data_IF_081069947649
#
_entry.id   IF_081069947649
#
_cell.length_a   1.000
_cell.length_b   1.000
_cell.length_c   1.000
_cell.angle_alpha   90.00
_cell.angle_beta   90.00
_cell.angle_gamma   90.00
#
_symmetry.space_group_name_H-M   'P 1'
#
loop_
_entity.id
_entity.type
_entity.pdbx_description
1 polymer ?
#
# COMPACT_ATOMS: atom_id res chain seq x y z
N UNK A 1 -42.71 32.48 -32.63
CA UNK A 1 -41.74 32.05 -33.07
C UNK A 1 -40.11 31.65 -31.96
N UNK A 2 -40.53 32.52 -30.84
CA UNK A 2 -39.33 32.12 -30.21
C UNK A 2 -38.93 30.79 -29.36
N UNK A 3 -39.73 30.18 -29.41
CA UNK A 3 -39.85 28.75 -28.57
C UNK A 3 -39.05 27.79 -29.51
N UNK A 4 -39.11 27.86 -30.36
CA UNK A 4 -38.59 26.71 -31.77
C UNK A 4 -36.81 26.86 -32.17
N UNK A 5 -36.15 28.29 -31.73
CA UNK A 5 -35.07 28.63 -31.47
C UNK A 5 -34.19 28.05 -30.42
N UNK A 6 -34.83 28.33 -29.14
CA UNK A 6 -34.45 27.64 -28.12
C UNK A 6 -34.05 25.77 -27.96
N UNK A 7 -35.28 25.42 -28.80
CA UNK A 7 -35.19 24.13 -28.79
C UNK A 7 -34.04 23.19 -30.32
N UNK A 8 -33.52 24.12 -30.82
CA UNK A 8 -32.51 23.71 -31.75
C UNK A 8 -31.31 24.41 -31.03
N UNK A 9 -31.22 25.63 -30.46
CA UNK A 9 -29.81 25.61 -29.58
C UNK A 9 -29.57 24.63 -28.39
N UNK A 10 -30.75 24.37 -28.09
CA UNK A 10 -30.25 22.52 -26.96
C UNK A 10 -29.90 21.45 -27.69
N UNK A 11 -30.20 21.39 -28.59
CA UNK A 11 -30.01 20.43 -29.35
C UNK A 11 -28.54 20.39 -30.24
N UNK A 12 -27.94 21.38 -30.52
CA UNK A 12 -26.52 21.91 -30.81
C UNK A 12 -25.40 21.77 -29.82
N UNK A 13 -26.01 21.94 -28.48
CA UNK A 13 -25.21 22.13 -26.91
C UNK A 13 -25.03 20.48 -26.93
N UNK A 14 -25.72 19.80 -26.85
CA UNK A 14 -26.07 18.37 -27.01
C UNK A 14 -25.15 17.30 -27.69
N UNK A 15 -25.09 17.85 -29.26
CA UNK A 15 -24.00 17.09 -30.45
C UNK A 15 -22.74 17.34 -29.97
N UNK A 16 -22.54 19.00 -29.49
CA UNK A 16 -21.18 18.89 -28.78
C UNK A 16 -20.40 18.08 -27.84
N UNK A 17 -20.85 17.75 -26.90
CA UNK A 17 -21.02 16.95 -26.06
C UNK A 17 -19.97 15.46 -26.41
N UNK A 18 -20.56 15.12 -27.59
CA UNK A 18 -20.14 13.18 -27.64
C UNK A 18 -18.74 13.45 -28.26
N UNK A 19 -17.68 14.75 -28.90
CA UNK A 19 -16.60 13.94 -29.36
C UNK A 19 -15.84 14.13 -28.06
N UNK A 20 -15.97 12.32 -27.39
CA UNK A 20 -14.87 12.24 -27.17
C UNK A 20 -13.52 12.38 -27.75
N UNK A 21 -12.84 12.90 -27.55
CA UNK A 21 -11.31 13.58 -28.29
C UNK A 21 -10.53 11.99 -27.97
N UNK A 22 -10.72 10.94 -29.31
CA UNK A 22 -10.19 9.78 -29.74
C UNK A 22 -9.07 10.07 -29.06
N UNK A 23 -7.95 9.74 -27.81
CA UNK A 23 -6.64 9.70 -27.80
C UNK A 23 -5.97 9.46 -29.17
N UNK A 24 -5.01 9.74 -29.78
CA UNK A 24 -4.37 9.62 -31.32
C UNK A 24 -3.28 8.19 -30.96
N UNK A 25 -3.22 7.43 -29.87
CA UNK A 25 -2.69 6.15 -29.39
C UNK A 25 -3.52 5.13 -29.62
N UNK A 26 -2.88 4.49 -30.40
CA UNK A 26 -3.73 3.17 -30.39
C UNK A 26 -2.97 1.92 -29.60
N UNK A 27 -3.57 1.40 -28.44
CA UNK A 27 -2.97 0.43 -27.74
C UNK A 27 -3.50 -1.34 -28.14
N UNK A 28 -2.43 -1.97 -28.62
CA UNK A 28 -2.40 -3.36 -28.08
C UNK A 28 -2.07 -3.83 -26.76
N UNK A 29 -2.80 -4.95 -26.64
CA UNK A 29 -2.62 -5.68 -25.18
C UNK A 29 -1.59 -6.73 -25.54
N UNK A 30 -0.60 -6.60 -25.42
CA UNK A 30 0.93 -7.80 -25.68
C UNK A 30 0.42 -8.97 -24.44
N UNK A 31 0.16 -8.93 -23.08
CA UNK A 31 0.80 -9.76 -21.66
C UNK A 31 -0.95 -9.21 -21.37
N UNK A 32 -1.35 -9.93 -20.20
CA UNK A 32 -2.42 -9.75 -19.12
C UNK A 32 -2.53 -10.63 -18.20
N UNK A 33 -2.12 -10.11 -17.14
CA UNK A 33 -2.17 -11.47 -15.99
C UNK A 33 -3.69 -11.15 -15.13
N UNK A 34 -3.63 -11.89 -14.24
CA UNK A 34 -4.82 -11.95 -13.46
C UNK A 34 -4.73 -11.11 -12.50
N UNK A 35 -4.95 -9.93 -11.56
CA UNK A 35 -5.18 -9.49 -10.72
C UNK A 35 -6.34 -9.40 -10.11
N UNK A 36 -6.54 -8.89 -8.59
CA UNK A 36 -7.71 -8.68 -7.82
C UNK A 36 -7.80 -7.17 -8.47
N UNK A 37 -8.91 -6.65 -7.99
CA UNK A 37 -9.54 -5.31 -8.34
C UNK A 37 -8.67 -4.23 -7.31
N UNK A 38 -8.36 -2.96 -8.32
CA UNK A 38 -8.02 -2.14 -7.62
C UNK A 38 -8.54 -1.33 -7.02
N UNK A 39 -7.76 -1.41 -5.76
CA UNK A 39 -8.05 -0.62 -4.54
C UNK A 39 -7.99 1.28 -4.26
N UNK A 40 -8.76 1.57 -3.78
CA UNK A 40 -8.80 3.28 -3.46
C UNK A 40 -7.91 3.49 -2.00
N UNK A 41 -6.55 3.70 -2.25
CA UNK A 41 -6.23 4.40 -0.80
C UNK A 41 -6.82 5.78 -0.43
N UNK A 42 -7.89 6.19 -1.21
CA UNK A 42 -8.43 7.79 -0.93
C UNK A 42 -7.32 8.89 -0.23
N UNK A 43 -7.45 9.67 0.67
CA UNK A 43 -6.66 10.27 1.25
C UNK A 43 -5.21 9.93 2.02
N UNK A 44 -4.25 8.93 1.61
CA UNK A 44 -3.52 8.44 2.31
C UNK A 44 -2.07 8.20 1.84
N UNK A 45 -1.02 8.70 2.04
CA UNK A 45 0.09 8.14 1.80
C UNK A 45 0.77 7.06 1.92
N UNK A 46 -0.35 5.78 1.69
CA UNK A 46 -0.32 4.47 1.95
C UNK A 46 -0.51 3.67 0.33
N UNK A 47 0.08 4.55 -0.67
CA UNK A 47 0.12 3.76 -1.49
C UNK A 47 0.80 2.82 -1.87
N UNK A 48 2.16 2.71 -1.38
CA UNK A 48 3.29 1.45 -1.22
C UNK A 48 2.59 0.41 -0.65
N UNK A 49 1.92 0.45 0.04
CA UNK A 49 0.91 -0.73 1.11
C UNK A 49 0.10 -1.18 -0.26
N UNK A 50 -1.03 -0.55 -0.83
CA UNK A 50 -2.10 -1.12 -1.83
C UNK A 50 -1.49 -1.64 -2.54
N UNK A 51 0.04 -1.42 -3.10
CA UNK A 51 0.33 -1.55 -4.50
C UNK A 51 0.70 -2.82 -4.33
N UNK A 52 1.69 -3.20 -2.82
CA UNK A 52 2.22 -4.49 -2.40
C UNK A 52 1.17 -5.25 -1.87
N UNK A 53 0.43 -5.39 -1.13
CA UNK A 53 -1.03 -6.08 -0.99
C UNK A 53 -1.47 -6.67 -2.36
N UNK A 54 -1.81 -5.98 -3.51
CA UNK A 54 -2.24 -6.23 -4.56
C UNK A 54 -1.32 -6.78 -5.47
N UNK A 55 -0.14 -6.94 -5.73
CA UNK A 55 1.27 -7.63 -5.84
C UNK A 55 0.79 -9.52 -5.02
N UNK A 56 1.01 -8.89 -3.97
CA UNK A 56 0.73 -10.41 -2.90
C UNK A 56 -0.64 -11.35 -3.44
N UNK A 57 -1.68 -10.48 -3.28
CA UNK A 57 -2.95 -11.26 -3.68
C UNK A 57 -2.65 -11.60 -5.32
N UNK A 58 -2.03 -10.91 -6.23
CA UNK A 58 -1.87 -11.59 -7.51
C UNK A 58 -0.90 -12.84 -7.24
N UNK A 59 0.31 -13.24 -6.45
CA UNK A 59 0.92 -13.91 -6.28
C UNK A 59 0.09 -15.29 -5.57
N UNK A 60 -0.46 -14.99 -4.43
CA UNK A 60 -1.88 -15.84 -4.67
C UNK A 60 -2.68 -16.67 -5.46
N UNK A 61 -2.88 -15.76 -6.28
CA UNK A 61 -4.00 -16.28 -7.79
C UNK A 61 -2.95 -17.23 -8.87
N UNK A 62 -1.89 -16.52 -8.79
CA UNK A 62 -0.64 -17.62 -9.35
C UNK A 62 -0.40 -18.86 -9.00
N UNK A 63 -0.38 -19.24 -7.33
CA UNK A 63 0.15 -20.09 -6.66
C UNK A 63 -1.06 -21.08 -6.77
N UNK A 64 -2.13 -20.70 -7.55
CA UNK A 64 -3.16 -21.19 -6.99
C UNK A 64 -4.12 -21.19 -6.23
N UNK A 65 -3.61 -20.58 -5.27
CA UNK A 65 -4.61 -20.54 -3.87
C UNK A 65 -6.00 -19.94 -3.89
N UNK A 66 -6.35 -19.21 -4.86
CA UNK A 66 -7.31 -19.01 -5.41
C UNK A 66 -7.40 -17.12 -4.47
N UNK A 67 -8.64 -16.37 -4.69
CA UNK A 67 -8.51 -15.18 -4.74
C UNK A 67 -8.91 -14.76 -3.01
N UNK A 68 -7.92 -13.75 -2.97
CA UNK A 68 -8.12 -12.90 -1.20
C UNK A 68 -8.07 -11.54 -1.34
N UNK A 69 -8.30 -10.76 -0.50
CA UNK A 69 -8.59 -9.60 -0.43
C UNK A 69 -8.22 -9.47 0.78
N UNK A 70 -6.63 -8.72 1.28
CA UNK A 70 -6.23 -8.70 2.23
C UNK A 70 -6.17 -7.17 2.81
N UNK A 71 -5.82 -7.26 4.05
CA UNK A 71 -5.96 -5.48 5.12
C UNK A 71 -4.57 -5.21 4.38
N UNK A 72 -4.57 -4.08 3.92
CA UNK A 72 -3.59 -3.11 4.03
C UNK A 72 -3.23 -2.06 5.37
N UNK A 73 -4.60 -2.15 6.21
CA UNK A 73 -4.62 -1.16 7.23
C UNK A 73 -3.97 -1.83 8.44
N UNK A 74 -3.71 -3.28 8.62
CA UNK A 74 -3.78 -4.24 9.27
C UNK A 74 -2.10 -3.93 9.28
N UNK A 75 -1.10 -3.76 7.82
CA UNK A 75 -0.03 -3.67 7.60
C UNK A 75 0.97 -2.48 8.20
N UNK A 76 -0.07 -1.07 7.57
CA UNK A 76 -0.10 0.55 7.61
C UNK A 76 0.02 0.59 9.21
N UNK A 77 -0.67 0.20 9.56
CA UNK A 77 -1.03 0.10 11.35
C UNK A 77 0.59 -0.42 12.12
N UNK A 78 1.05 -1.30 11.87
CA UNK A 78 1.91 -1.99 12.15
C UNK A 78 3.64 -0.87 11.66
N UNK A 79 3.63 -0.67 10.44
CA UNK A 79 4.85 0.23 10.14
C UNK A 79 4.58 1.46 10.97
N UNK A 80 3.10 2.02 11.23
CA UNK A 80 3.64 3.65 12.20
C UNK A 80 4.37 3.18 13.40
N UNK A 81 4.11 1.96 14.32
CA UNK A 81 3.97 1.38 15.16
C UNK A 81 6.03 0.90 14.94
N UNK A 82 6.45 0.82 14.07
CA UNK A 82 7.79 0.35 14.06
C UNK A 82 8.46 1.66 13.94
N UNK A 83 7.99 2.93 12.82
CA UNK A 83 7.90 3.85 12.88
C UNK A 83 8.48 5.02 13.92
N UNK A 84 7.62 4.67 14.87
CA UNK A 84 7.64 5.74 16.34
C UNK A 84 8.76 4.81 16.91
N UNK A 85 9.05 3.94 16.61
CA UNK A 85 10.02 2.79 17.37
C UNK A 85 11.75 3.35 17.14
N UNK A 86 11.75 3.79 16.02
CA UNK A 86 12.75 4.18 14.64
C UNK A 86 12.62 5.42 15.25
N UNK A 87 11.86 6.38 15.31
CA UNK A 87 12.15 8.40 15.58
C UNK A 87 12.89 8.03 16.99
N UNK A 88 11.99 7.31 18.05
CA UNK A 88 12.74 7.49 19.39
C UNK A 88 14.05 6.91 19.57
N UNK A 89 14.74 5.38 18.63
CA UNK A 89 16.08 5.57 18.41
C UNK A 89 16.97 6.51 18.13
N UNK A 90 16.31 6.80 16.96
CA UNK A 90 17.31 8.03 16.50
C UNK A 90 17.24 9.35 16.89
N UNK A 91 16.89 9.42 18.24
CA UNK A 91 16.47 10.96 18.90
C UNK A 91 15.58 11.88 18.38
N UNK A 92 14.50 11.17 17.61
CA UNK A 92 13.54 12.51 16.72
C UNK A 92 14.04 12.59 15.28
N UNK A 93 14.93 11.88 14.54
CA UNK A 93 15.55 11.77 13.14
C UNK A 93 15.11 10.88 12.69
N UNK A 94 13.86 9.78 13.20
CA UNK A 94 13.24 9.29 11.91
C UNK A 94 11.99 9.59 11.58
N UNK A 95 11.93 8.61 10.20
CA UNK A 95 10.85 9.04 9.44
C UNK A 95 9.47 9.15 9.92
N UNK A 96 8.58 10.07 10.67
CA UNK A 96 7.47 9.82 11.01
C UNK A 96 6.04 9.87 9.87
N UNK A 97 6.38 9.97 8.23
CA UNK A 97 5.53 10.02 7.39
C UNK A 97 4.41 8.90 7.28
N UNK A 98 3.63 9.09 6.12
CA UNK A 98 2.52 7.81 5.84
C UNK A 98 3.58 7.14 4.60
N UNK A 99 4.89 7.38 3.89
CA UNK A 99 5.19 6.80 2.66
C UNK A 99 6.03 5.96 3.32
N UNK A 100 6.35 4.43 2.17
CA UNK A 100 7.58 3.46 2.71
C UNK A 100 8.03 3.21 1.33
N UNK A 101 8.76 1.93 1.40
CA UNK A 101 8.43 0.77 0.33
C UNK A 101 7.90 -0.64 0.77
N UNK A 102 8.27 -1.48 -0.44
CA UNK A 102 7.67 -2.45 -0.38
C UNK A 102 8.21 -3.59 0.69
N UNK A 103 9.33 -3.22 0.91
CA UNK A 103 10.01 -4.37 2.07
C UNK A 103 9.32 -4.21 3.24
N UNK A 104 8.53 -2.88 3.82
CA UNK A 104 8.26 -2.66 5.13
C UNK A 104 6.63 -3.94 5.35
N UNK A 105 6.34 -3.86 3.83
CA UNK A 105 5.27 -4.74 4.16
C UNK A 105 5.33 -6.14 4.26
N UNK A 106 6.84 -6.57 3.62
CA UNK A 106 6.83 -7.74 3.98
C UNK A 106 7.61 -8.03 5.42
N UNK A 107 8.27 -6.70 6.13
CA UNK A 107 8.77 -6.49 7.76
C UNK A 107 7.57 -7.22 8.30
N UNK A 108 6.44 -6.35 7.91
CA UNK A 108 5.24 -6.47 9.22
C UNK A 108 4.56 -7.69 9.00
N UNK A 109 4.14 -7.98 7.43
CA UNK A 109 4.00 -9.46 7.60
C UNK A 109 4.46 -10.36 8.18
N UNK A 110 5.98 -10.34 8.17
CA UNK A 110 6.78 -11.65 8.98
C UNK A 110 6.59 -10.98 10.23
N UNK A 111 6.31 -9.93 10.99
CA UNK A 111 6.09 -9.44 12.46
C UNK A 111 5.05 -10.20 12.82
N UNK A 112 3.95 -9.58 12.03
CA UNK A 112 2.37 -9.46 12.81
C UNK A 112 1.55 -10.63 12.25
N UNK A 113 1.79 -10.91 11.06
CA UNK A 113 0.81 -11.79 9.84
C UNK A 113 0.41 -11.25 9.37
N UNK A 114 -0.96 -10.96 8.88
CA UNK A 114 -1.46 -10.48 7.96
C UNK A 114 -3.41 -10.86 8.51
N UNK A 115 -4.52 -10.31 8.13
CA UNK A 115 -5.72 -10.48 8.22
C UNK A 115 -6.38 -10.15 6.95
N UNK A 116 -7.61 -10.83 6.61
CA UNK A 116 -8.27 -10.63 5.94
C UNK A 116 -9.10 -9.01 5.48
N UNK A 117 -9.14 -8.13 4.58
CA UNK A 117 -9.73 -6.73 4.49
C UNK A 117 -11.16 -7.12 5.43
N UNK A 118 -12.10 -8.11 5.49
CA UNK A 118 -13.39 -7.51 6.25
C UNK A 118 -13.30 -8.30 7.08
N UNK A 119 -12.12 -8.54 7.65
CA UNK A 119 -11.99 -8.60 9.41
C UNK A 119 -11.00 -7.11 10.12
N UNK A 120 -10.34 -6.92 8.70
CA UNK A 120 -10.01 -5.29 9.47
C UNK A 120 -9.75 -4.40 8.51
N UNK A 121 -11.00 -3.67 8.07
CA UNK A 121 -11.08 -2.40 7.23
C UNK A 121 -10.47 -1.32 7.35
N UNK A 122 -9.66 -1.10 8.71
CA UNK A 122 -8.87 0.17 9.08
C UNK A 122 -9.73 1.51 9.15
N UNK A 123 -10.64 1.72 9.44
CA UNK A 123 -11.64 2.86 9.20
C UNK A 123 -12.60 2.49 10.46
N UNK A 124 -12.42 3.57 11.49
CA UNK A 124 -13.42 3.45 12.77
C UNK A 124 -13.38 5.06 13.30
N UNK A 125 -14.20 5.72 12.22
CA UNK A 125 -14.16 7.04 12.31
C UNK A 125 -15.36 7.33 11.41
N UNK A 126 -16.26 8.01 11.23
CA UNK A 126 -17.48 8.79 10.15
C UNK A 126 -16.78 8.70 9.07
N UNK A 127 -16.73 7.87 8.34
CA UNK A 127 -15.92 7.83 7.10
C UNK A 127 -16.23 6.77 6.62
N UNK A 128 -16.29 6.71 5.40
CA UNK A 128 -16.52 5.41 3.73
C UNK A 128 -14.91 5.25 3.39
N UNK A 129 -14.07 6.32 3.67
CA UNK A 129 -12.54 6.42 2.97
C UNK A 129 -11.74 6.75 4.31
N UNK A 130 -10.94 6.10 3.75
CA UNK A 130 -9.51 5.93 4.03
C UNK A 130 -9.05 7.98 4.52
N UNK A 131 -8.70 8.33 5.38
CA UNK A 131 -8.10 9.69 5.69
C UNK A 131 -6.91 9.28 6.83
N UNK A 132 -6.35 9.71 6.51
CA UNK A 132 -4.71 9.59 7.71
C UNK A 132 -4.89 10.91 8.47
N UNK A 133 -4.75 12.04 7.91
CA UNK A 133 -4.36 12.94 8.30
C UNK A 133 -3.98 13.56 9.63
N UNK A 134 -5.13 13.32 10.52
CA UNK A 134 -5.14 14.03 11.26
C UNK A 134 -4.54 13.05 12.40
N UNK A 135 -5.07 11.21 12.35
CA UNK A 135 -4.14 10.70 12.94
C UNK A 135 -2.57 10.77 12.88
N UNK A 136 -2.03 10.98 11.87
CA UNK A 136 -0.57 11.18 11.54
C UNK A 136 -0.07 12.50 12.35
N UNK A 137 -0.56 13.28 12.30
CA UNK A 137 -0.40 14.62 13.39
C UNK A 137 -0.32 13.88 15.05
N UNK A 138 -0.75 13.40 15.56
CA UNK A 138 -1.23 12.73 16.72
C UNK A 138 -0.18 11.83 16.49
N UNK A 139 0.09 11.04 16.00
CA UNK A 139 1.28 10.06 15.77
C UNK A 139 2.66 10.90 15.88
N UNK A 140 2.93 11.95 15.39
CA UNK A 140 4.25 12.98 15.82
C UNK A 140 3.98 13.48 16.71
N UNK A 141 2.83 13.97 17.14
CA UNK A 141 2.98 14.92 18.43
C UNK A 141 3.37 13.70 19.54
N UNK A 142 2.88 12.91 19.72
CA UNK A 142 3.14 11.91 20.60
C UNK A 142 4.66 11.71 20.77
N UNK A 143 4.83 11.01 19.73
CA UNK A 143 6.64 10.28 19.15
C UNK A 143 7.66 11.33 19.53
N UNK A 144 7.12 12.50 19.24
CA UNK A 144 8.28 13.36 19.73
C UNK A 144 8.19 13.75 20.74
N UNK A 145 7.11 13.92 21.42
CA UNK A 145 6.93 13.94 22.97
C UNK A 145 7.71 12.82 23.62
N UNK A 146 7.83 11.35 23.37
CA UNK A 146 8.55 10.50 23.97
C UNK A 146 10.47 10.64 24.03
N UNK A 147 10.13 11.41 22.38
CA UNK A 147 11.67 12.04 22.10
C UNK A 147 12.21 12.62 23.49
N UNK A 148 11.52 13.92 23.43
CA UNK A 148 11.96 15.28 24.16
C UNK A 148 11.96 14.57 25.91
N UNK A 149 11.10 13.69 26.47
CA UNK A 149 10.98 13.01 27.58
C UNK A 149 11.99 11.80 27.91
N UNK A 150 12.63 10.82 27.13
CA UNK A 150 13.81 10.40 26.79
C UNK A 150 13.37 9.11 27.63
N UNK A 151 11.87 8.73 27.60
CA UNK A 151 11.09 7.81 28.04
C UNK A 151 9.65 7.23 27.09
N UNK A 152 9.69 6.06 26.94
CA UNK A 152 8.23 5.63 26.89
C UNK A 152 7.80 4.54 27.92
N UNK A 153 7.12 5.41 28.12
CA UNK A 153 6.54 4.59 29.77
C UNK A 153 5.46 3.35 29.11
N UNK A 154 4.81 2.64 29.91
CA UNK A 154 3.28 2.11 29.68
C UNK A 154 2.56 2.54 29.28
N UNK A 155 2.41 3.68 29.82
CA UNK A 155 0.87 4.87 29.41
C UNK A 155 1.01 5.80 28.36
N UNK A 156 2.49 5.86 27.71
CA UNK A 156 2.63 5.74 26.18
C UNK A 156 2.25 4.88 24.85
N UNK A 157 2.59 3.27 25.45
CA UNK A 157 1.93 2.98 24.80
C UNK A 157 0.97 2.23 24.48
N UNK A 158 -0.27 2.60 25.90
CA UNK A 158 -1.26 2.90 25.54
C UNK A 158 -1.93 3.58 24.73
N UNK A 159 -1.66 4.78 25.27
CA UNK A 159 -2.11 6.14 24.84
C UNK A 159 -1.83 5.82 22.76
N UNK A 160 -0.87 5.32 22.64
CA UNK A 160 -0.50 4.81 21.14
C UNK A 160 -1.46 3.99 20.83
N UNK A 161 -1.73 2.68 21.18
CA UNK A 161 -2.69 1.86 21.18
C UNK A 161 -3.87 2.16 20.96
N UNK A 162 -4.39 3.24 21.95
CA UNK A 162 -5.72 3.55 21.65
C UNK A 162 -6.39 4.51 20.44
N UNK A 163 -4.85 5.43 20.32
CA UNK A 163 -5.17 6.43 19.01
C UNK A 163 -5.38 5.62 17.85
N UNK A 164 -4.52 4.12 17.54
CA UNK A 164 -4.71 3.66 16.52
C UNK A 164 -5.79 3.01 16.51
N UNK A 165 -6.68 2.31 17.78
CA UNK A 165 -8.14 1.92 17.68
C UNK A 165 -9.16 2.58 17.34
N UNK A 166 -8.98 3.84 17.89
CA UNK A 166 -9.53 5.11 17.58
C UNK A 166 -10.16 5.47 16.62
N UNK A 167 -8.63 5.54 15.53
CA UNK A 167 -9.06 5.29 13.81
C UNK A 167 -8.94 4.55 13.14
N UNK A 168 -8.08 3.37 13.67
CA UNK A 168 -8.15 2.54 12.45
C UNK A 168 -9.10 1.13 13.45
N UNK A 169 -9.17 1.28 14.34
CA UNK A 169 -10.37 0.08 15.26
C UNK A 169 -9.08 -1.08 15.83
N UNK A 170 -9.62 -2.10 16.46
CA UNK A 170 -9.29 -2.92 17.45
C UNK A 170 -8.59 -3.95 16.47
N UNK A 171 -7.46 -4.29 16.83
CA UNK A 171 -6.65 -5.32 16.26
C UNK A 171 -7.29 -6.50 16.54
N UNK A 172 -7.82 -7.87 15.43
CA UNK A 172 -8.02 -8.93 16.05
C UNK A 172 -7.61 -9.86 16.48
N UNK A 173 -7.54 -10.63 17.57
CA UNK A 173 -5.86 -11.28 18.36
C UNK A 173 -6.57 -13.01 17.83
N UNK A 174 -8.20 -13.22 17.33
CA UNK A 174 -8.71 -14.38 16.54
C UNK A 174 -9.76 -13.68 15.49
N UNK A 175 -9.84 -14.50 14.80
CA UNK A 175 -11.46 -13.98 13.57
C UNK A 175 -11.10 -15.53 13.53
N UNK A 176 -12.80 -15.76 12.26
CA UNK A 176 -13.37 -16.67 11.98
C UNK A 176 -13.40 -16.58 9.86
N UNK A 177 -12.49 -17.06 9.07
CA UNK A 177 -12.71 -16.68 7.98
C UNK A 177 -12.99 -17.84 7.18
N UNK A 178 -13.83 -17.89 6.06
CA UNK A 178 -13.94 -19.40 5.38
C UNK A 178 -14.77 -20.59 6.34
N UNK A 179 -15.24 -20.18 7.46
CA UNK A 179 -15.47 -21.67 8.78
C UNK A 179 -14.71 -21.94 9.25
N UNK A 180 -13.17 -21.50 9.44
CA UNK A 180 -12.20 -21.77 10.36
C UNK A 180 -11.77 -20.38 11.18
N UNK A 181 -11.25 -20.99 12.01
CA UNK A 181 -10.27 -19.70 13.15
C UNK A 181 -9.44 -19.83 12.87
N UNK A 182 -8.71 -18.47 12.74
CA UNK A 182 -7.07 -17.74 12.84
C UNK A 182 -6.88 -17.11 13.75
N UNK A 183 -4.99 -17.23 13.98
CA UNK A 183 -4.82 -15.62 14.51
C UNK A 183 -4.35 -14.74 13.60
N UNK A 184 -3.75 -13.82 12.97
CA UNK A 184 -3.13 -13.39 12.41
C UNK A 184 -1.93 -14.26 11.57
N UNK A 185 -1.54 -14.58 12.57
CA UNK A 185 -0.10 -15.41 11.96
C UNK A 185 -0.32 -16.40 11.56
N UNK A 186 -1.28 -17.37 11.99
CA UNK A 186 -1.80 -19.15 11.09
C UNK A 186 -2.08 -18.23 9.79
N UNK A 187 -3.14 -17.56 10.09
CA UNK A 187 -3.71 -17.26 8.40
C UNK A 187 -2.64 -16.74 7.90
N UNK A 188 -1.73 -16.19 8.15
CA UNK A 188 -0.35 -15.49 6.85
C UNK A 188 0.44 -16.94 6.48
N UNK A 189 1.01 -17.86 7.39
CA UNK A 189 1.34 -18.92 7.10
C UNK A 189 0.32 -20.15 6.69
N UNK A 190 -0.52 -20.49 6.22
CA UNK A 190 -2.39 -20.94 5.53
C UNK A 190 -1.84 -20.52 4.32
N UNK A 191 -1.58 -18.88 3.99
CA UNK A 191 -1.33 -18.33 2.78
C UNK A 191 0.17 -19.14 1.70
N UNK A 192 0.83 -19.62 2.64
CA UNK A 192 2.25 -19.91 2.21
C UNK A 192 2.88 -19.16 1.27
N UNK A 193 3.13 -17.94 1.22
CA UNK A 193 4.29 -16.84 1.20
C UNK A 193 4.98 -16.71 1.49
N UNK A 194 6.18 -17.26 1.41
CA UNK A 194 7.39 -17.11 1.95
C UNK A 194 7.86 -15.52 1.41
N UNK A 195 7.96 -14.50 2.42
CA UNK A 195 8.75 -13.68 2.16
C UNK A 195 10.43 -12.91 1.55
N UNK A 196 11.50 -14.63 1.83
CA UNK A 196 12.62 -14.46 1.21
C UNK A 196 12.85 -14.70 -0.28
N UNK A 197 11.54 -14.85 -0.85
CA UNK A 197 11.57 -15.07 -2.60
C UNK A 197 10.65 -14.07 -2.92
N UNK A 198 10.75 -12.89 -2.56
CA UNK A 198 10.81 -11.76 -3.09
C UNK A 198 12.00 -10.83 -3.22
N UNK A 199 12.67 -10.19 -4.09
CA UNK A 199 13.36 -9.26 -3.91
C UNK A 199 13.21 -7.79 -4.71
N UNK A 200 13.30 -6.58 -4.07
CA UNK A 200 13.22 -5.49 -4.62
C UNK A 200 14.32 -4.91 -5.76
N UNK A 201 13.98 -4.16 -6.50
CA UNK A 201 15.13 -3.85 -8.17
C UNK A 201 14.44 -2.33 -7.58
N UNK A 202 16.18 -1.93 -8.12
CA UNK A 202 16.09 -0.71 -8.29
C UNK A 202 17.22 0.09 -9.33
N UNK A 203 17.33 0.99 -9.96
CA UNK A 203 18.02 1.74 -10.78
C UNK A 203 18.58 2.99 -10.70
N UNK A 204 19.77 2.80 -9.81
CA UNK A 204 20.89 3.92 -9.73
C UNK A 204 21.88 4.22 -10.37
N UNK A 205 22.28 5.35 -11.30
CA UNK A 205 23.57 5.34 -11.87
C UNK A 205 24.46 5.52 -11.21
N UNK A 206 24.29 6.44 -9.86
CA UNK A 206 25.50 6.77 -8.92
C UNK A 206 26.29 5.50 -8.15
N UNK A 207 25.39 4.55 -8.33
CA UNK A 207 25.44 3.36 -7.75
C UNK A 207 26.09 2.20 -8.44
N UNK A 208 26.86 1.37 -7.93
CA UNK A 208 27.34 0.12 -8.99
C UNK A 208 26.19 -0.95 -9.03
N UNK A 209 26.17 -1.40 -10.50
CA UNK A 209 25.03 -2.43 -11.02
C UNK A 209 25.52 -3.47 -10.33
N UNK A 210 24.57 -4.47 -10.68
CA UNK A 210 24.34 -5.79 -10.41
C UNK A 210 25.10 -6.01 -8.37
N UNK A 211 24.71 -5.29 -7.65
CA UNK A 211 24.80 -5.05 -6.10
C UNK A 211 23.67 -4.73 -5.53
N UNK A 212 23.98 -5.00 -4.18
CA UNK A 212 22.65 -4.58 -3.54
C UNK A 212 23.56 -3.73 -2.67
N UNK A 213 22.19 -2.35 -2.11
CA UNK A 213 22.74 -1.19 -1.96
C UNK A 213 21.41 -0.53 -1.04
N UNK A 214 21.38 0.38 0.22
CA UNK A 214 20.42 0.95 0.94
C UNK A 214 20.57 2.31 -0.09
N UNK A 215 19.20 2.38 -0.87
CA UNK A 215 18.91 3.76 -0.85
C UNK A 215 18.17 4.91 -0.38
N UNK A 216 18.94 5.92 -0.10
CA UNK A 216 19.16 7.12 0.56
C UNK A 216 18.10 7.65 0.31
N UNK A 217 17.26 6.99 0.10
CA UNK A 217 15.66 7.78 0.36
C UNK A 217 14.73 8.10 1.41
N UNK A 218 13.75 8.96 1.50
CA UNK A 218 13.42 9.38 3.19
C UNK A 218 12.48 8.02 2.98
N UNK A 219 11.72 7.44 2.06
CA UNK A 219 10.84 6.65 2.51
C UNK A 219 11.47 4.73 2.81
N UNK A 220 13.03 5.08 2.61
CA UNK A 220 13.93 3.78 3.19
C UNK A 220 13.83 3.89 4.51
N UNK A 221 12.97 4.05 5.47
CA UNK A 221 13.37 4.41 6.91
C UNK A 221 14.13 3.21 7.09
N UNK A 222 13.79 2.01 6.61
CA UNK A 222 14.25 0.59 7.27
C UNK A 222 15.85 0.37 6.98
N UNK A 223 16.27 1.24 6.12
CA UNK A 223 17.77 1.06 5.51
C UNK A 223 17.79 -0.26 4.64
N UNK A 224 16.58 -0.47 3.92
CA UNK A 224 16.56 -2.19 3.16
C UNK A 224 17.56 -1.65 1.86
N UNK A 225 18.36 -3.15 1.58
CA UNK A 225 18.63 -3.36 0.66
C UNK A 225 18.21 -3.89 -0.79
N UNK A 226 18.35 -3.09 -1.59
CA UNK A 226 17.26 -3.23 -3.17
C UNK A 226 18.79 -3.22 -4.05
N UNK A 227 18.41 -4.69 -5.33
CA UNK A 227 19.86 -4.81 -6.17
C UNK A 227 19.46 -3.70 -7.21
N UNK A 228 20.31 -3.40 -7.69
CA UNK A 228 20.55 -2.42 -8.63
C UNK A 228 21.03 -2.56 -9.90
N UNK A 229 20.08 -2.41 -11.10
CA UNK A 229 20.25 -2.94 -12.23
C UNK A 229 20.40 -1.87 -13.19
N UNK A 230 21.19 -1.50 -14.29
CA UNK A 230 20.70 -0.81 -15.46
C UNK A 230 19.26 -0.62 -15.58
N UNK A 231 18.46 0.27 -15.72
CA UNK A 231 17.09 0.59 -16.10
C UNK A 231 16.48 0.25 -17.60
N UNK A 232 17.02 -0.69 -18.34
CA UNK A 232 16.69 -1.08 -19.58
C UNK A 232 16.53 -2.42 -19.03
N UNK A 233 17.52 -2.75 -18.42
CA UNK A 233 17.78 -4.44 -17.75
C UNK A 233 16.22 -4.44 -16.82
N UNK A 234 16.09 -3.52 -15.90
CA UNK A 234 15.06 -3.20 -14.73
C UNK A 234 13.71 -3.93 -15.68
N UNK A 235 14.13 -3.44 -16.92
CA UNK A 235 12.47 -3.04 -17.89
C UNK A 235 12.33 -4.22 -18.41
N UNK A 236 12.92 -4.66 -19.15
CA UNK A 236 13.18 -6.22 -19.89
C UNK A 236 12.79 -7.39 -17.99
N UNK A 237 13.64 -7.23 -17.32
CA UNK A 237 13.33 -8.02 -16.18
C UNK A 237 11.46 -8.05 -15.65
N UNK A 238 10.53 -7.08 -15.81
CA UNK A 238 9.66 -6.28 -15.51
C UNK A 238 8.53 -7.13 -16.53
N UNK A 239 8.99 -6.59 -18.27
CA UNK A 239 8.22 -7.40 -19.01
C UNK A 239 8.28 -9.06 -18.52
N UNK A 240 9.51 -9.27 -18.98
CA UNK A 240 9.69 -11.07 -18.69
C UNK A 240 9.23 -11.82 -17.09
N UNK A 241 8.76 -10.80 -16.17
CA UNK A 241 7.78 -11.30 -15.23
C UNK A 241 6.57 -11.32 -15.84
N UNK A 242 6.05 -10.78 -16.48
CA UNK A 242 4.46 -10.49 -16.92
C UNK A 242 4.28 -11.76 -18.14
N UNK A 243 5.36 -12.43 -18.95
CA UNK A 243 5.22 -13.22 -19.48
C UNK A 243 5.18 -14.63 -18.29
N UNK A 244 5.55 -14.62 -17.66
CA UNK A 244 6.37 -15.57 -16.70
C UNK A 244 4.69 -15.44 -15.26
N UNK A 245 3.97 -15.51 -15.77
CA UNK A 245 2.66 -15.07 -14.63
C UNK A 245 2.89 -14.11 -13.85
N UNK A 246 4.00 -13.52 -13.36
CA UNK A 246 3.82 -12.36 -12.48
C UNK A 246 3.53 -11.21 -12.96
N UNK A 247 2.63 -10.69 -11.66
CA UNK A 247 1.91 -9.36 -11.62
C UNK A 247 2.69 -8.84 -11.43
N UNK A 248 2.58 -6.84 -12.67
CA UNK A 248 3.46 -5.87 -11.92
C UNK A 248 2.40 -5.08 -10.79
N UNK A 249 2.39 -4.46 -9.46
CA UNK A 249 1.81 -3.62 -9.35
C UNK A 249 1.58 -2.54 -9.80
N UNK A 250 -0.14 -2.64 -10.03
CA UNK A 250 -1.25 -1.04 -10.27
C UNK A 250 -1.06 -0.05 -9.66
N UNK A 251 -1.43 1.12 -9.93
CA UNK A 251 -1.60 2.09 -9.10
C UNK A 251 -2.73 2.43 -8.35
N UNK A 252 -2.73 2.50 -7.31
CA UNK A 252 -3.84 2.71 -6.38
C UNK A 252 -5.09 4.08 -7.16
N UNK A 253 -4.42 4.84 -7.50
CA UNK A 253 -4.42 5.97 -8.09
C UNK A 253 -5.31 5.83 -9.45
N UNK A 254 -5.25 5.05 -10.30
CA UNK A 254 -5.17 4.50 -11.33
C UNK A 254 -6.95 4.62 -11.50
N UNK A 255 -7.81 4.27 -10.28
CA UNK A 255 -9.37 4.31 -10.38
C UNK A 255 -9.80 6.02 -10.26
N UNK A 256 -9.04 6.85 -9.90
CA UNK A 256 -9.32 8.02 -9.86
C UNK A 256 -9.41 9.25 -10.98
N UNK A 257 -9.31 8.66 -12.19
CA UNK A 257 -9.04 9.51 -13.51
C UNK A 257 -10.03 9.01 -14.52
#
# INVERSE_FOLDING_TARGET
MKTKVFTLAALLCCASAMYAQESGYKFTTVASQKATPVKNQASTGTCWCFATTSFMESELLRMGKGEYDLSEMFIVRQKYLNQLEDNYYRGGNGNLGQGSLSHTWKNAFNQVGIVPEEVYHGINYNSEKHNHGEMVRYINALGNTAVKMKRRSPEYYKLINNLFDTYLGELPEKFTYKGKEYTPKSFAESLGLNMDDYIELTSFTHKPYYQKFSPEVPDNWENEQMYNLPLDEMMEVADYALTCLLYTSPSPRDRTR
#
